data_IF_286095425289
#
_entry.id   IF_286095425289
#
_cell.length_a   1.000
_cell.length_b   1.000
_cell.length_c   1.000
_cell.angle_alpha   90.00
_cell.angle_beta   90.00
_cell.angle_gamma   90.00
#
_symmetry.space_group_name_H-M   'P 1'
#
loop_
_entity.id
_entity.type
_entity.pdbx_description
1 polymer ?
#
# COMPACT_ATOMS: atom_id res chain seq x y z
N UNK A 1 25.53 -16.42 28.61
CA UNK A 1 25.92 -16.73 26.58
C UNK A 1 24.34 -17.26 26.20
N UNK A 2 24.31 -17.77 26.77
CA UNK A 2 23.17 -18.72 26.32
C UNK A 2 21.82 -17.85 26.31
N UNK A 3 21.54 -16.94 27.56
CA UNK A 3 20.23 -15.56 28.03
C UNK A 3 20.23 -14.84 26.46
N UNK A 4 21.37 -14.20 26.32
CA UNK A 4 21.82 -13.13 25.49
C UNK A 4 21.49 -13.89 23.38
N UNK A 5 21.40 -15.60 23.46
CA UNK A 5 21.50 -15.80 22.05
C UNK A 5 20.07 -16.13 21.98
N UNK A 6 19.40 -16.66 23.52
CA UNK A 6 17.80 -16.81 23.00
C UNK A 6 17.61 -15.69 22.42
N UNK A 7 17.61 -14.69 23.61
CA UNK A 7 17.07 -13.11 23.31
C UNK A 7 17.31 -12.73 21.49
N UNK A 8 18.11 -12.82 21.36
CA UNK A 8 18.36 -12.63 19.56
C UNK A 8 17.99 -13.78 19.08
N UNK A 9 17.92 -14.55 19.58
CA UNK A 9 17.01 -15.48 18.36
C UNK A 9 15.22 -15.37 18.49
N UNK A 10 14.81 -14.71 19.66
CA UNK A 10 13.44 -14.61 19.58
C UNK A 10 13.18 -13.07 18.75
N UNK A 11 13.80 -12.25 19.20
CA UNK A 11 14.27 -10.78 18.30
C UNK A 11 14.67 -11.20 16.51
N UNK A 12 15.34 -12.10 16.37
CA UNK A 12 15.36 -12.48 14.89
C UNK A 12 13.47 -13.19 13.61
N UNK A 13 13.19 -14.20 14.89
CA UNK A 13 12.02 -14.54 14.21
C UNK A 13 10.93 -13.74 14.06
N UNK A 14 10.54 -12.68 15.17
CA UNK A 14 9.53 -11.70 14.69
C UNK A 14 9.65 -10.64 13.52
N UNK A 15 11.00 -10.33 13.20
CA UNK A 15 11.08 -10.12 12.04
C UNK A 15 10.88 -10.64 10.44
N UNK A 16 10.68 -11.76 10.79
CA UNK A 16 10.87 -13.00 9.31
C UNK A 16 9.42 -12.49 8.94
N UNK A 17 8.70 -12.41 9.88
CA UNK A 17 6.43 -12.55 9.73
C UNK A 17 6.07 -11.41 8.91
N UNK A 18 6.47 -10.21 8.52
CA UNK A 18 6.27 -9.48 7.70
C UNK A 18 6.58 -9.11 6.09
N UNK A 19 7.26 -9.86 5.55
CA UNK A 19 7.64 -9.83 4.50
C UNK A 19 7.09 -10.56 3.01
N UNK A 20 6.49 -10.32 1.98
CA UNK A 20 6.16 -11.22 0.72
C UNK A 20 7.72 -11.28 -0.14
N UNK A 21 8.72 -11.70 0.13
CA UNK A 21 10.07 -11.94 -0.34
C UNK A 21 9.70 -12.87 -1.87
N UNK A 22 10.27 -12.33 -3.01
CA UNK A 22 10.26 -12.93 -4.11
C UNK A 22 11.42 -13.30 -4.74
N UNK A 23 12.12 -14.06 -5.19
CA UNK A 23 13.12 -14.33 -6.02
C UNK A 23 12.80 -14.10 -7.43
N UNK A 24 13.65 -13.12 -8.00
CA UNK A 24 13.66 -13.11 -9.59
C UNK A 24 13.18 -11.85 -9.71
N UNK A 25 12.68 -11.62 -11.40
CA UNK A 25 12.13 -10.19 -11.77
C UNK A 25 11.24 -10.46 -11.44
N UNK A 26 9.98 -9.00 -11.28
CA UNK A 26 8.75 -8.93 -11.38
C UNK A 26 7.93 -9.87 -12.43
N UNK A 27 7.18 -10.26 -12.29
CA UNK A 27 6.08 -10.83 -13.26
C UNK A 27 5.64 -10.03 -14.34
N UNK A 28 5.45 -9.85 -15.24
CA UNK A 28 4.43 -9.26 -16.03
C UNK A 28 2.92 -9.26 -15.99
N UNK A 29 2.07 -8.56 -15.66
CA UNK A 29 0.78 -8.63 -15.33
C UNK A 29 -0.23 -8.23 -16.21
N UNK A 30 -1.28 -8.96 -16.66
CA UNK A 30 -1.96 -8.01 -17.27
C UNK A 30 -2.90 -7.05 -16.70
N UNK A 31 -2.92 -5.88 -17.39
CA UNK A 31 -3.97 -4.84 -16.89
C UNK A 31 -5.08 -5.05 -17.53
N UNK A 32 -5.94 -3.89 -16.54
CA UNK A 32 -7.16 -3.74 -17.58
C UNK A 32 -7.69 -2.82 -18.46
N UNK A 33 -8.15 -3.58 -19.64
CA UNK A 33 -7.57 -2.66 -20.66
C UNK A 33 -9.12 -1.76 -20.74
N UNK A 34 -9.06 -0.61 -21.78
CA UNK A 34 -9.62 0.42 -21.85
C UNK A 34 -10.73 0.96 -20.49
N UNK A 35 -9.61 0.94 -19.47
CA UNK A 35 -10.13 1.62 -18.10
C UNK A 35 -11.15 2.31 -17.92
N UNK A 36 -12.32 2.47 -17.38
CA UNK A 36 -13.38 3.65 -17.32
C UNK A 36 -12.99 4.16 -15.77
N UNK A 37 -11.86 5.18 -15.59
CA UNK A 37 -11.71 5.69 -14.80
C UNK A 37 -12.95 6.19 -13.59
N UNK A 38 -14.11 6.74 -14.69
CA UNK A 38 -14.98 7.09 -13.84
C UNK A 38 -16.06 6.30 -12.98
N UNK A 39 -16.22 4.91 -12.99
CA UNK A 39 -16.40 3.96 -12.85
C UNK A 39 -15.93 3.37 -11.54
N UNK A 40 -14.81 3.71 -11.49
CA UNK A 40 -13.34 3.14 -10.31
C UNK A 40 -13.47 4.23 -9.52
N UNK A 41 -13.64 5.80 -9.51
CA UNK A 41 -13.52 6.21 -8.40
C UNK A 41 -14.93 6.56 -7.32
N UNK A 42 -14.13 6.54 -6.06
CA UNK A 42 -15.11 6.51 -5.00
C UNK A 42 -14.30 5.77 -4.05
N UNK A 43 -15.25 4.59 -3.19
CA UNK A 43 -14.66 4.20 -1.80
C UNK A 43 -14.37 3.03 -2.18
N UNK A 44 -13.58 2.56 -1.74
CA UNK A 44 -13.16 0.87 -1.59
C UNK A 44 -12.54 0.58 -0.24
N UNK A 45 -12.83 -0.59 0.16
CA UNK A 45 -12.69 -1.19 1.68
C UNK A 45 -11.70 -2.29 1.11
N UNK A 46 -10.81 -2.36 2.17
CA UNK A 46 -9.75 -3.32 1.73
C UNK A 46 -10.29 -4.82 2.18
N UNK A 47 -10.31 -5.79 1.78
CA UNK A 47 -10.98 -7.22 2.04
C UNK A 47 -9.44 -7.98 2.48
N UNK A 48 -8.86 -7.99 1.76
CA UNK A 48 -7.27 -8.28 1.65
C UNK A 48 -5.90 -7.45 1.21
N UNK A 49 -4.85 -7.51 2.00
CA UNK A 49 -3.55 -6.99 1.61
C UNK A 49 -2.23 -7.89 2.03
N UNK A 50 -1.34 -7.69 0.98
CA UNK A 50 -0.13 -8.80 1.37
C UNK A 50 0.72 -7.86 2.67
N UNK A 51 1.15 -8.45 3.56
CA UNK A 51 1.63 -7.95 4.85
C UNK A 51 2.85 -6.74 4.43
N UNK A 52 2.46 -5.71 4.50
CA UNK A 52 3.43 -4.11 4.50
C UNK A 52 3.89 -4.06 5.62
N UNK A 53 5.24 -3.05 6.35
CA UNK A 53 5.39 -1.94 7.57
C UNK A 53 4.42 -1.06 7.41
N UNK A 54 3.70 -0.54 6.94
CA UNK A 54 2.78 0.78 7.36
C UNK A 54 1.22 0.37 7.29
N UNK A 55 1.25 -0.87 6.73
CA UNK A 55 -0.24 -1.14 7.18
C UNK A 55 -0.04 -2.38 8.31
N UNK A 56 1.21 -2.53 9.38
CA UNK A 56 0.84 -3.03 10.73
C UNK A 56 0.17 -2.85 11.53
N UNK A 57 -0.73 -3.80 12.35
CA UNK A 57 -1.49 -3.51 13.02
C UNK A 57 -2.75 -2.46 12.30
N UNK A 58 -2.84 -2.14 11.24
CA UNK A 58 -4.26 -1.81 10.68
C UNK A 58 -5.97 -2.13 10.38
N UNK A 59 -6.51 -1.93 10.70
CA UNK A 59 -7.64 -2.32 10.58
C UNK A 59 -8.71 -1.48 10.13
N UNK A 60 -9.75 -1.99 9.70
CA UNK A 60 -10.64 -1.29 9.03
C UNK A 60 -10.50 -0.60 7.86
N UNK A 61 -9.44 -0.82 6.82
CA UNK A 61 -9.13 0.16 5.81
C UNK A 61 -9.64 0.45 5.02
N UNK A 62 -9.43 1.28 4.08
CA UNK A 62 -10.09 2.17 2.83
C UNK A 62 -9.40 2.94 1.97
N UNK A 63 -9.12 2.97 0.83
CA UNK A 63 -8.84 3.61 -0.33
C UNK A 63 -10.14 4.69 -1.13
N UNK A 64 -9.83 6.11 -1.21
CA UNK A 64 -10.72 6.94 -1.81
C UNK A 64 -9.99 7.55 -3.33
N UNK A 65 -10.74 7.43 -4.23
CA UNK A 65 -10.06 7.71 -5.43
C UNK A 65 -11.25 9.11 -5.85
N UNK A 66 -10.41 9.95 -6.43
CA UNK A 66 -10.64 11.08 -6.59
C UNK A 66 -10.34 11.46 -8.24
N UNK A 67 -10.70 12.12 -8.77
CA UNK A 67 -9.59 12.84 -9.97
C UNK A 67 -10.18 13.91 -10.38
N UNK A 68 -8.78 14.75 -9.91
CA UNK A 68 -8.96 16.17 -10.47
C UNK A 68 -7.92 16.91 -11.24
N UNK A 69 -8.11 17.15 -12.11
CA UNK A 69 -8.18 17.79 -13.43
C UNK A 69 -7.78 16.31 -14.10
N UNK A 70 -6.49 16.28 -13.94
CA UNK A 70 -5.30 15.23 -14.90
C UNK A 70 -4.45 14.40 -13.43
N UNK A 71 -4.62 14.62 -12.22
CA UNK A 71 -4.14 14.18 -11.11
C UNK A 71 -5.21 12.93 -10.82
N UNK A 72 -4.90 12.06 -10.45
CA UNK A 72 -5.61 10.89 -9.53
C UNK A 72 -5.29 11.30 -8.22
N UNK A 73 -6.06 11.29 -7.16
CA UNK A 73 -5.57 11.76 -6.17
C UNK A 73 -5.84 10.34 -4.93
N UNK A 74 -5.45 9.57 -4.07
CA UNK A 74 -5.88 8.18 -3.97
C UNK A 74 -5.32 8.54 -1.91
N UNK A 75 -6.71 8.64 -1.29
CA UNK A 75 -6.15 8.21 0.08
C UNK A 75 -6.25 7.48 0.60
N UNK A 76 -5.44 6.60 1.63
CA UNK A 76 -5.80 5.63 2.53
C UNK A 76 -5.69 6.08 3.98
N UNK A 77 -6.67 5.04 4.72
CA UNK A 77 -7.43 5.34 5.76
C UNK A 77 -6.89 4.16 6.38
N UNK A 78 -6.85 4.26 7.51
CA UNK A 78 -7.21 2.85 8.41
C UNK A 78 -7.04 3.46 9.71
N UNK A 79 -7.34 1.91 10.83
CA UNK A 79 -6.85 2.28 11.95
C UNK A 79 -5.78 1.47 12.50
N UNK A 80 -5.06 2.03 13.25
CA UNK A 80 -3.88 1.21 13.90
C UNK A 80 -3.66 2.20 15.27
N UNK A 81 -3.66 1.45 16.60
CA UNK A 81 -3.20 1.60 17.76
C UNK A 81 -3.99 2.66 18.17
N UNK A 82 -5.58 2.24 18.01
CA UNK A 82 -6.80 3.17 18.52
C UNK A 82 -6.53 4.64 17.67
N UNK A 83 -5.54 4.74 16.39
CA UNK A 83 -5.29 6.22 15.56
C UNK A 83 -5.93 5.84 14.27
N UNK A 84 -6.49 7.02 14.03
CA UNK A 84 -6.81 7.15 12.46
C UNK A 84 -6.09 7.60 11.90
N UNK A 85 -5.41 6.43 11.04
CA UNK A 85 -4.03 7.26 9.80
C UNK A 85 -4.38 7.73 8.77
N UNK A 86 -4.45 8.65 7.85
CA UNK A 86 -4.83 9.03 6.72
C UNK A 86 -3.55 9.34 6.11
N UNK A 87 -3.18 8.62 5.23
CA UNK A 87 -2.46 8.87 3.64
C UNK A 87 -2.67 9.16 2.04
N UNK A 88 -2.03 10.60 2.47
CA UNK A 88 -2.82 11.26 0.52
C UNK A 88 -1.41 10.71 -0.48
N UNK A 89 -1.67 10.24 -1.46
CA UNK A 89 -1.26 10.05 -2.25
C UNK A 89 -1.38 10.35 -3.92
N UNK A 90 -0.33 11.41 -5.04
CA UNK A 90 -0.85 12.10 -6.12
C UNK A 90 -0.70 11.24 -6.55
N UNK A 91 -1.22 10.51 -7.99
CA UNK A 91 -0.77 9.43 -9.18
C UNK A 91 -1.11 10.42 -10.30
N UNK A 92 -0.38 10.08 -11.49
CA UNK A 92 -0.11 10.59 -12.69
C UNK A 92 -1.39 9.72 -12.95
N UNK A 93 -2.60 10.24 -14.00
CA UNK A 93 -3.19 8.70 -14.51
C UNK A 93 -3.96 9.82 -16.15
N UNK A 94 -3.75 9.10 -17.44
CA UNK A 94 -3.66 9.81 -18.79
C UNK A 94 -5.41 8.94 -18.83
N UNK A 95 -6.55 9.83 -19.33
CA UNK A 95 -7.76 9.10 -19.58
C UNK A 95 -7.79 7.67 -20.91
N UNK A 96 -7.83 7.13 -21.26
CA UNK A 96 -7.43 6.06 -22.13
C UNK A 96 -6.19 5.02 -21.88
N UNK A 97 -5.33 5.16 -20.78
CA UNK A 97 -4.45 4.86 -20.32
C UNK A 97 -5.04 3.16 -19.62
N UNK A 98 -4.53 2.12 -19.60
CA UNK A 98 -4.77 0.88 -19.14
C UNK A 98 -4.64 1.37 -17.38
N UNK A 99 -5.05 0.36 -16.60
CA UNK A 99 -5.57 0.52 -15.07
C UNK A 99 -3.82 0.73 -14.31
N UNK A 100 -2.89 1.36 -14.87
CA UNK A 100 -1.76 1.90 -14.35
C UNK A 100 -1.39 2.96 -13.33
N UNK A 101 -1.52 2.67 -12.46
CA UNK A 101 -1.23 4.80 -11.85
C UNK A 101 0.22 4.76 -11.00
N UNK A 102 0.97 5.72 -11.37
CA UNK A 102 1.92 6.02 -11.36
C UNK A 102 2.33 6.62 -9.61
N UNK A 103 2.85 6.18 -8.91
CA UNK A 103 2.56 6.76 -7.19
C UNK A 103 3.83 7.81 -7.67
N UNK A 104 4.04 8.98 -6.79
CA UNK A 104 4.91 9.67 -6.54
C UNK A 104 5.68 9.22 -5.32
N UNK A 105 7.16 8.65 -5.31
CA UNK A 105 7.75 8.17 -4.04
C UNK A 105 7.34 9.35 -2.86
N UNK A 106 7.74 10.88 -3.01
CA UNK A 106 7.87 11.86 -2.35
C UNK A 106 6.16 11.70 -1.01
N UNK A 107 5.49 10.68 -1.14
CA UNK A 107 3.93 10.74 -0.62
C UNK A 107 3.76 9.54 0.70
N UNK A 108 4.98 8.54 0.74
CA UNK A 108 5.18 7.75 1.32
C UNK A 108 5.97 7.04 2.05
N UNK A 109 7.66 7.96 2.03
CA UNK A 109 8.51 8.45 2.80
C UNK A 109 8.50 8.98 3.86
N UNK A 110 8.16 8.31 5.00
CA UNK A 110 8.33 9.03 5.96
C UNK A 110 9.88 9.58 6.41
N UNK A 111 9.98 10.90 6.35
CA UNK A 111 11.37 11.43 6.83
C UNK A 111 11.85 10.83 7.85
N UNK A 112 12.91 10.13 7.53
CA UNK A 112 14.24 9.60 8.78
C UNK A 112 14.92 10.49 9.24
#
# INVERSE_FOLDING_TARGET
>A
MYRNIFVVSLALIEIICGQVLQFGQCQDVNTVQYFQIDKFLGKWYVIESFPIRYERNAHCSYKIFELCDRVLEIQHGSVADEVHHIIHMNSTYSPGDDAVFRIQANNIEGRH
#
